data_IF_287856847739
#
_entry.id   IF_287856847739
#
_cell.length_a   1.000
_cell.length_b   1.000
_cell.length_c   1.000
_cell.angle_alpha   90.00
_cell.angle_beta   90.00
_cell.angle_gamma   90.00
#
_symmetry.space_group_name_H-M   'P 1'
#
loop_
_entity.id
_entity.type
_entity.pdbx_description
1 polymer ?
#
# COMPACT_ATOMS: atom_id res chain seq x y z
N UNK A 1 21.17 -7.01 15.41
CA UNK A 1 21.88 -6.32 14.69
C UNK A 1 22.95 -7.16 13.62
N UNK A 2 24.13 -7.97 14.18
CA UNK A 2 25.31 -8.59 13.30
C UNK A 2 24.96 -9.10 11.90
N UNK A 3 24.06 -9.59 11.88
CA UNK A 3 23.07 -11.10 10.96
C UNK A 3 22.79 -10.11 9.65
N UNK A 4 21.68 -8.82 10.21
CA UNK A 4 21.13 -8.08 9.25
C UNK A 4 22.18 -7.31 8.58
N UNK A 5 23.27 -6.76 9.58
CA UNK A 5 24.45 -5.79 8.64
C UNK A 5 25.25 -6.93 7.45
N UNK A 6 25.86 -8.12 8.30
CA UNK A 6 26.27 -8.90 7.31
C UNK A 6 25.52 -9.23 5.75
N UNK A 7 24.84 -9.95 6.10
CA UNK A 7 23.48 -10.02 4.61
C UNK A 7 23.20 -8.88 3.70
N UNK A 8 23.36 -7.44 4.42
CA UNK A 8 23.09 -6.43 3.47
C UNK A 8 24.57 -5.90 2.84
N UNK A 9 25.72 -6.34 3.47
CA UNK A 9 27.07 -6.38 3.00
C UNK A 9 27.58 -7.29 1.58
N UNK A 10 26.57 -8.29 2.35
CA UNK A 10 26.50 -9.36 0.46
C UNK A 10 26.01 -9.60 -0.65
N UNK A 11 24.82 -9.07 -0.29
CA UNK A 11 23.68 -8.38 -1.42
C UNK A 11 23.57 -7.22 -2.08
N UNK A 12 24.38 -6.10 -1.55
CA UNK A 12 24.75 -4.87 -2.31
C UNK A 12 23.06 -4.19 -1.75
N UNK A 13 22.62 -4.31 -0.25
CA UNK A 13 21.30 -4.05 -0.30
C UNK A 13 20.97 -2.96 0.62
N UNK A 14 20.15 -1.72 -0.18
CA UNK A 14 20.05 -0.51 0.45
C UNK A 14 19.72 -0.36 2.16
N UNK A 15 20.42 -0.50 3.35
CA UNK A 15 19.93 -0.38 4.39
C UNK A 15 18.97 -0.06 4.98
N UNK A 16 18.49 1.06 4.74
CA UNK A 16 17.53 2.29 5.35
C UNK A 16 15.97 1.53 4.66
N UNK A 17 16.03 0.58 4.33
CA UNK A 17 14.50 -0.11 3.74
C UNK A 17 14.28 -1.29 4.49
N UNK A 18 15.18 -1.77 5.52
CA UNK A 18 14.72 -2.66 6.27
C UNK A 18 13.84 -2.18 7.43
N UNK A 19 12.47 -2.98 7.66
CA UNK A 19 11.93 -2.67 8.38
C UNK A 19 12.19 -4.16 9.72
N UNK A 20 12.37 -4.36 10.51
CA UNK A 20 12.61 -5.38 11.50
C UNK A 20 11.92 -5.05 12.79
N UNK A 21 11.81 -6.03 13.21
CA UNK A 21 11.40 -6.25 15.00
C UNK A 21 11.51 -7.46 15.69
N UNK A 22 11.85 -6.74 16.98
CA UNK A 22 12.71 -7.80 18.04
C UNK A 22 11.69 -8.71 19.03
N UNK A 23 11.31 -9.77 19.03
CA UNK A 23 10.40 -10.37 20.22
C UNK A 23 11.08 -11.55 20.70
N UNK A 24 10.86 -11.44 22.11
CA UNK A 24 11.86 -11.96 22.91
C UNK A 24 10.70 -13.47 23.45
N UNK A 25 11.44 -14.82 23.22
CA UNK A 25 10.70 -15.90 23.55
C UNK A 25 10.80 -16.31 25.08
N UNK A 26 9.45 -16.31 25.92
CA UNK A 26 10.18 -16.69 27.30
C UNK A 26 9.07 -17.88 27.22
N UNK A 27 9.52 -19.12 27.92
CA UNK A 27 9.21 -20.47 28.17
C UNK A 27 8.86 -20.30 29.84
N UNK A 28 7.52 -20.50 30.17
CA UNK A 28 7.44 -20.52 32.07
C UNK A 28 6.34 -21.97 31.56
N UNK A 29 6.93 -22.91 31.93
CA UNK A 29 6.01 -24.06 32.38
C UNK A 29 5.06 -24.00 33.83
N UNK A 30 5.52 -22.92 34.78
CA UNK A 30 3.90 -22.95 35.67
C UNK A 30 3.15 -21.55 35.34
N UNK A 31 2.95 -20.76 33.97
CA UNK A 31 2.26 -19.56 33.66
C UNK A 31 0.66 -20.67 32.96
N UNK A 32 -0.20 -20.35 34.42
CA UNK A 32 -1.49 -21.40 34.34
C UNK A 32 -2.21 -21.28 32.92
N UNK A 33 -2.36 -22.47 31.90
CA UNK A 33 -3.60 -22.50 31.35
C UNK A 33 -3.57 -21.78 29.92
N UNK A 34 -2.45 -20.82 29.69
CA UNK A 34 -2.65 -20.08 28.00
C UNK A 34 -1.40 -19.03 27.66
N UNK A 35 -1.18 -19.27 26.75
CA UNK A 35 0.34 -18.63 25.72
C UNK A 35 -0.76 -17.27 25.78
N UNK A 36 0.48 -16.37 25.94
CA UNK A 36 0.67 -15.25 26.40
C UNK A 36 0.78 -14.16 25.38
N UNK A 37 0.67 -13.39 24.27
CA UNK A 37 1.15 -12.12 23.75
C UNK A 37 1.65 -11.35 24.33
N UNK A 38 2.86 -10.28 24.41
CA UNK A 38 2.64 -9.26 25.08
C UNK A 38 3.42 -8.24 23.96
N UNK A 39 3.46 -6.76 24.34
CA UNK A 39 4.21 -5.97 23.15
C UNK A 39 5.34 -6.40 22.66
N UNK A 40 6.52 -6.52 23.47
CA UNK A 40 7.59 -7.46 23.38
C UNK A 40 7.82 -8.61 23.68
N UNK A 41 6.80 -9.56 23.88
CA UNK A 41 7.45 -10.82 24.46
C UNK A 41 6.14 -11.95 24.15
N UNK A 42 6.66 -13.26 23.63
CA UNK A 42 5.57 -14.09 23.61
C UNK A 42 5.63 -15.17 24.99
N UNK A 43 4.92 -15.18 25.90
CA UNK A 43 4.94 -16.20 26.75
C UNK A 43 4.90 -17.75 26.17
N UNK A 44 6.11 -18.30 26.73
CA UNK A 44 5.24 -20.39 26.10
C UNK A 44 5.07 -21.21 27.08
N UNK A 45 4.10 -21.96 27.27
CA UNK A 45 4.20 -22.82 28.35
C UNK A 45 5.17 -23.99 28.20
N UNK A 46 5.25 -24.34 27.27
CA UNK A 46 6.07 -25.57 26.18
C UNK A 46 6.78 -24.73 25.15
N UNK A 47 8.37 -25.45 25.09
CA UNK A 47 8.85 -25.30 23.53
C UNK A 47 8.08 -26.02 22.64
N UNK A 48 7.52 -25.52 21.66
CA UNK A 48 6.58 -26.31 20.67
C UNK A 48 7.17 -25.21 19.48
N UNK A 49 7.28 -26.45 17.96
CA UNK A 49 8.13 -25.34 16.95
C UNK A 49 7.19 -24.94 16.16
N UNK A 50 5.89 -25.73 15.94
CA UNK A 50 4.33 -25.38 15.31
C UNK A 50 3.74 -23.61 15.76
N UNK A 51 4.23 -23.56 17.15
CA UNK A 51 3.72 -22.25 17.65
C UNK A 51 5.17 -21.11 17.43
N UNK A 52 6.18 -21.07 17.73
CA UNK A 52 7.42 -20.45 17.20
C UNK A 52 7.30 -19.95 15.89
N UNK A 53 6.81 -20.87 14.76
CA UNK A 53 6.68 -20.58 13.42
C UNK A 53 6.13 -20.18 13.65
N UNK A 54 4.50 -20.03 13.47
CA UNK A 54 3.23 -19.08 13.71
C UNK A 54 3.51 -17.32 14.27
N UNK A 55 3.87 -17.84 15.51
CA UNK A 55 4.53 -16.19 15.90
C UNK A 55 5.30 -15.77 14.99
N UNK A 56 6.42 -16.60 14.66
CA UNK A 56 7.49 -15.60 13.69
C UNK A 56 6.48 -15.03 12.65
N UNK A 57 5.96 -16.09 11.68
CA UNK A 57 5.23 -15.55 10.68
C UNK A 57 4.23 -14.46 10.89
N UNK A 58 3.73 -14.15 12.46
CA UNK A 58 3.02 -12.97 12.47
C UNK A 58 3.47 -12.10 12.92
N UNK A 59 4.60 -12.04 13.95
CA UNK A 59 5.76 -10.70 13.17
C UNK A 59 6.70 -10.48 12.01
N UNK A 60 6.67 -11.44 11.01
CA UNK A 60 7.10 -10.92 9.62
C UNK A 60 5.85 -10.25 8.75
N UNK A 61 4.63 -10.66 9.54
CA UNK A 61 3.49 -9.99 8.80
C UNK A 61 3.49 -8.56 9.22
N UNK A 62 3.85 -8.42 10.33
CA UNK A 62 3.89 -7.04 10.71
C UNK A 62 4.53 -6.07 10.59
N UNK A 63 5.99 -6.36 10.42
CA UNK A 63 7.28 -6.10 9.84
C UNK A 63 6.92 -5.67 7.79
N UNK A 64 6.30 -6.45 7.51
CA UNK A 64 5.79 -6.77 6.02
C UNK A 64 4.79 -5.34 6.31
N UNK A 65 3.56 -5.04 6.95
CA UNK A 65 3.35 -3.94 6.74
C UNK A 65 3.41 -2.97 7.58
N UNK A 66 5.11 -2.77 8.35
CA UNK A 66 5.27 -1.40 8.15
C UNK A 66 6.18 -0.69 7.11
N UNK A 67 6.50 -1.73 6.35
CA UNK A 67 7.22 -1.39 4.74
C UNK A 67 6.44 -0.96 3.73
N UNK A 68 5.13 -1.65 3.85
CA UNK A 68 4.10 -1.33 3.37
C UNK A 68 3.70 -0.06 3.56
N UNK A 69 3.11 0.42 4.42
CA UNK A 69 2.93 1.15 5.47
C UNK A 69 3.52 2.44 5.19
N UNK A 70 4.97 2.68 5.20
CA UNK A 70 6.19 3.58 4.99
C UNK A 70 5.96 3.89 3.15
N UNK A 71 5.44 2.49 2.17
CA UNK A 71 5.13 3.38 0.50
C UNK A 71 4.22 3.65 0.62
N UNK A 72 3.06 3.37 1.20
CA UNK A 72 2.19 4.15 1.25
C UNK A 72 1.89 5.49 1.61
N UNK A 73 2.40 6.16 2.90
CA UNK A 73 2.71 7.23 3.26
C UNK A 73 3.48 8.17 2.01
N UNK A 74 4.36 7.65 1.27
CA UNK A 74 5.20 8.55 0.32
C UNK A 74 4.48 8.86 -0.96
N UNK A 75 3.70 7.74 -0.80
CA UNK A 75 2.44 8.22 -2.20
C UNK A 75 1.64 9.44 -1.85
N UNK A 76 0.83 8.74 -0.22
CA UNK A 76 -0.20 9.74 0.54
C UNK A 76 0.50 11.29 0.17
N UNK A 77 1.82 11.53 0.12
CA UNK A 77 2.24 12.74 0.60
C UNK A 77 1.99 13.24 -1.59
N UNK A 78 2.35 13.03 -1.89
CA UNK A 78 2.29 13.27 -3.49
C UNK A 78 0.78 13.59 -4.20
N UNK A 79 -0.33 12.43 -3.17
CA UNK A 79 -1.74 13.39 -3.73
C UNK A 79 -2.01 14.02 -3.00
N UNK A 80 -1.34 14.54 -1.61
CA UNK A 80 -1.72 15.86 -0.67
C UNK A 80 -1.51 17.33 -1.75
N UNK A 81 -0.03 17.25 -2.66
CA UNK A 81 0.59 17.87 -3.05
C UNK A 81 -0.39 18.25 -4.27
N UNK A 82 -0.47 17.17 -4.78
CA UNK A 82 -1.60 17.20 -6.13
C UNK A 82 -3.37 17.98 -5.97
N UNK A 83 -3.62 17.78 -4.60
CA UNK A 83 -5.05 18.30 -4.37
C UNK A 83 -4.69 19.58 -3.76
N UNK A 84 -3.71 19.85 -2.83
CA UNK A 84 -3.52 20.83 -2.70
C UNK A 84 -3.07 22.37 -3.89
N UNK A 85 -2.47 21.87 -5.03
CA UNK A 85 -2.70 22.14 -6.66
C UNK A 85 -4.36 22.62 -7.23
N UNK A 86 -4.92 21.88 -7.04
CA UNK A 86 -6.40 21.38 -7.51
C UNK A 86 -7.30 22.73 -6.40
N UNK A 87 -7.31 22.80 -5.34
CA UNK A 87 -7.52 23.88 -4.51
C UNK A 87 -7.50 25.15 -4.59
N UNK A 88 -5.54 25.12 -5.03
CA UNK A 88 -5.18 26.47 -5.08
C UNK A 88 -5.65 27.14 -6.50
N UNK A 89 -5.18 26.39 -7.48
CA UNK A 89 -5.10 26.83 -8.85
C UNK A 89 -6.19 26.47 -9.97
N UNK A 90 -7.14 25.10 -9.55
CA UNK A 90 -8.44 25.13 -10.13
C UNK A 90 -7.42 23.95 -11.16
N UNK A 91 -6.62 23.40 -11.23
CA UNK A 91 -5.66 22.83 -12.04
C UNK A 91 -4.19 22.00 -11.34
N UNK A 92 -4.19 20.59 -11.94
CA UNK A 92 -2.75 20.12 -11.06
C UNK A 92 -1.53 20.34 -12.42
N UNK A 93 -0.67 20.18 -12.50
CA UNK A 93 0.24 20.52 -12.89
C UNK A 93 1.26 18.98 -13.36
N UNK A 94 0.80 17.89 -12.85
CA UNK A 94 0.75 17.00 -13.53
C UNK A 94 0.10 16.17 -14.77
N UNK A 95 1.19 15.63 -15.59
CA UNK A 95 0.49 15.18 -17.00
C UNK A 95 -0.43 14.11 -16.63
N UNK A 96 -1.37 13.55 -17.54
CA UNK A 96 -1.78 11.85 -17.52
C UNK A 96 -0.38 10.97 -17.72
N UNK A 97 0.22 10.55 -18.58
CA UNK A 97 1.41 10.03 -17.91
C UNK A 97 2.25 9.57 -17.05
N UNK A 98 2.06 10.76 -15.89
CA UNK A 98 2.45 10.77 -14.64
C UNK A 98 1.22 9.92 -13.56
N UNK A 99 0.34 10.39 -13.84
CA UNK A 99 -0.68 10.00 -12.81
C UNK A 99 -1.28 8.38 -13.22
N UNK A 100 -1.21 8.05 -14.37
CA UNK A 100 -0.85 6.50 -14.84
C UNK A 100 0.24 5.81 -14.26
N UNK A 101 1.24 6.12 -14.16
CA UNK A 101 2.53 5.46 -13.50
C UNK A 101 1.97 5.39 -12.09
N UNK A 102 1.25 6.95 -11.39
CA UNK A 102 1.10 6.46 -9.78
C UNK A 102 0.26 5.45 -10.00
N UNK A 103 -1.19 5.68 -10.31
CA UNK A 103 -1.75 4.89 -10.47
C UNK A 103 -1.62 3.42 -10.45
N UNK A 104 -0.37 3.19 -11.36
CA UNK A 104 0.15 1.63 -11.84
C UNK A 104 0.89 1.17 -10.13
N UNK A 105 1.48 2.52 -9.68
CA UNK A 105 2.33 1.76 -8.23
C UNK A 105 1.48 1.72 -7.06
N UNK A 106 0.51 2.01 -6.66
CA UNK A 106 -0.74 1.81 -5.97
C UNK A 106 -1.06 0.82 -6.53
N UNK A 107 -1.38 0.28 -7.81
CA UNK A 107 -2.07 -0.87 -7.95
C UNK A 107 -1.25 -2.65 -7.78
N UNK A 108 0.36 -2.26 -8.44
CA UNK A 108 1.51 -2.86 -7.86
C UNK A 108 1.66 -3.40 -6.01
N UNK A 109 1.53 -1.82 -5.49
CA UNK A 109 1.95 -2.40 -3.88
C UNK A 109 0.33 -3.04 -3.60
N UNK A 110 -0.85 -2.33 -3.81
CA UNK A 110 -2.42 -3.55 -3.46
C UNK A 110 -1.66 -5.20 -3.62
N UNK A 111 -1.57 -5.22 -4.39
CA UNK A 111 -0.84 -6.86 -5.30
C UNK A 111 0.14 -7.38 -4.23
N UNK A 112 1.24 -6.30 -4.07
CA UNK A 112 2.27 -7.27 -3.67
C UNK A 112 1.52 -7.00 -1.82
N UNK A 113 1.24 -5.92 -1.16
CA UNK A 113 0.76 -6.36 0.19
C UNK A 113 -0.09 -8.00 0.07
N UNK A 114 -1.10 -7.82 -0.88
CA UNK A 114 -1.78 -9.52 -0.71
C UNK A 114 -1.44 -10.05 -1.22
N UNK A 115 -0.07 -10.35 -2.12
CA UNK A 115 0.38 -11.85 -2.11
C UNK A 115 1.35 -11.89 -0.83
N UNK A 116 1.97 -11.22 -0.15
CA UNK A 116 3.19 -11.41 0.82
C UNK A 116 2.16 -11.81 2.22
N UNK A 117 1.30 -11.32 2.49
CA UNK A 117 0.42 -11.56 3.95
C UNK A 117 -0.40 -12.59 3.64
N UNK A 118 -0.92 -12.83 2.68
CA UNK A 118 -1.25 -14.28 3.26
C UNK A 118 -2.25 -13.66 3.96
N UNK A 119 -3.44 -12.65 4.68
CA UNK A 119 -4.28 -12.57 5.16
C UNK A 119 -5.40 -13.18 5.67
N UNK A 120 -5.87 -14.04 4.19
CA UNK A 120 -7.14 -14.63 4.00
C UNK A 120 -7.29 -15.89 4.20
N UNK A 121 -5.99 -16.62 4.42
CA UNK A 121 -5.59 -18.01 4.63
C UNK A 121 -5.13 -18.69 5.83
N UNK A 122 -5.53 -19.37 6.36
CA UNK A 122 -5.11 -19.98 7.63
C UNK A 122 -4.18 -20.57 7.39
N UNK A 123 -2.67 -20.74 8.14
CA UNK A 123 -1.60 -21.61 7.67
C UNK A 123 -1.92 -22.88 7.82
N UNK A 124 -1.29 -24.31 7.13
CA UNK A 124 -2.06 -25.30 7.06
C UNK A 124 -2.00 -26.02 8.64
N UNK A 125 -0.64 -25.50 9.07
CA UNK A 125 -0.24 -26.10 11.02
C UNK A 125 -1.65 -26.06 11.45
N UNK A 126 -1.93 -24.46 11.52
CA UNK A 126 -3.77 -24.52 12.25
C UNK A 126 -4.53 -25.25 12.32
N UNK A 127 -4.68 -25.96 11.13
CA UNK A 127 -5.91 -26.54 10.81
C UNK A 127 -6.10 -28.03 11.49
N UNK A 128 -4.62 -28.22 11.66
CA UNK A 128 -4.75 -30.08 12.81
C UNK A 128 -4.96 -29.49 14.25
N UNK A 129 -4.01 -28.26 15.14
CA UNK A 129 -4.31 -28.02 16.09
C UNK A 129 -4.82 -27.15 16.61
N UNK A 130 -5.72 -26.72 17.35
CA UNK A 130 -6.82 -25.80 18.08
C UNK A 130 -5.70 -24.75 19.09
N UNK A 131 -4.59 -25.18 19.43
CA UNK A 131 -3.74 -24.27 20.69
C UNK A 131 -3.25 -23.26 19.69
N UNK A 132 -2.46 -24.06 18.24
CA UNK A 132 -2.10 -23.21 17.36
C UNK A 132 -2.92 -22.51 16.64
N UNK A 133 -3.87 -22.85 16.27
CA UNK A 133 -5.00 -21.94 15.63
C UNK A 133 -5.23 -20.46 16.70
N UNK A 134 -5.68 -19.94 18.47
CA UNK A 134 -5.93 -19.53 18.46
C UNK A 134 -4.82 -18.55 19.27
N UNK A 135 -3.41 -19.64 19.29
CA UNK A 135 -2.59 -18.24 19.21
C UNK A 135 -1.95 -17.81 17.80
N UNK A 136 -2.17 -18.16 16.73
CA UNK A 136 -2.29 -17.40 15.78
C UNK A 136 -3.49 -16.19 15.68
N UNK A 137 -4.88 -16.42 16.22
CA UNK A 137 -5.37 -15.22 16.06
C UNK A 137 -5.35 -14.57 17.02
N UNK A 138 -4.77 -14.74 18.11
CA UNK A 138 -4.78 -13.85 19.12
C UNK A 138 -3.39 -13.00 18.81
N UNK A 139 -1.96 -13.48 18.24
CA UNK A 139 -0.67 -12.94 17.34
C UNK A 139 -1.62 -11.82 16.62
N UNK A 140 -2.63 -12.37 15.60
CA UNK A 140 -3.38 -10.99 14.47
C UNK A 140 -3.84 -9.89 15.28
N UNK A 141 -4.58 -10.44 16.29
CA UNK A 141 -5.44 -9.04 16.78
C UNK A 141 -4.37 -8.33 17.31
N UNK A 142 -3.41 -8.81 18.76
CA UNK A 142 -2.19 -8.36 19.08
C UNK A 142 -1.42 -7.21 18.51
N UNK A 143 -1.52 -7.76 16.87
CA UNK A 143 -0.49 -7.15 16.30
C UNK A 143 -1.19 -6.23 15.02
N UNK A 144 -2.33 -6.32 15.45
CA UNK A 144 -3.61 -5.35 14.66
C UNK A 144 -3.64 -5.82 13.37
N UNK A 145 -2.67 -6.85 12.80
CA UNK A 145 -2.95 -7.19 11.07
C UNK A 145 -3.56 -7.13 10.74
N UNK A 146 -4.87 -7.19 10.39
CA UNK A 146 -6.41 -6.68 9.72
C UNK A 146 -6.54 -5.73 9.81
N UNK A 147 -6.31 -4.62 10.78
CA UNK A 147 -6.78 -3.15 10.96
C UNK A 147 -5.24 -2.52 9.94
N UNK A 148 -4.21 -2.77 10.57
CA UNK A 148 -3.23 -2.22 9.12
C UNK A 148 -3.35 -2.57 8.01
N UNK A 149 -3.77 -3.38 7.93
CA UNK A 149 -3.46 -4.27 6.49
C UNK A 149 -4.58 -3.22 5.54
N UNK A 150 -6.13 -3.09 6.53
CA UNK A 150 -7.49 -2.38 5.83
C UNK A 150 -7.21 -1.06 5.39
N UNK A 151 -6.26 -0.19 6.93
CA UNK A 151 -5.96 1.18 6.51
C UNK A 151 -4.79 1.21 5.60
N UNK A 152 -3.89 0.49 5.23
CA UNK A 152 -2.95 1.13 4.04
C UNK A 152 -4.13 0.66 2.31
N UNK A 153 -4.40 -0.21 2.58
CA UNK A 153 -5.76 -0.59 1.40
C UNK A 153 -6.85 0.99 0.87
N UNK A 154 -7.29 1.09 1.97
CA UNK A 154 -8.24 2.39 1.89
C UNK A 154 -7.25 3.42 1.77
N UNK A 155 -5.80 3.85 2.33
CA UNK A 155 -5.19 4.90 1.76
C UNK A 155 -4.50 4.59 -0.33
N UNK A 156 -4.42 3.56 -0.11
CA UNK A 156 -4.26 3.23 -1.85
C UNK A 156 -5.12 3.00 -2.33
N UNK A 157 -6.14 3.08 -2.25
CA UNK A 157 -7.59 3.43 -2.57
C UNK A 157 -8.01 5.20 -2.88
N UNK A 158 -7.69 5.41 -2.34
CA UNK A 158 -7.94 6.89 -2.13
C UNK A 158 -7.15 8.00 -2.74
N UNK A 159 -5.44 6.87 -2.93
CA UNK A 159 -4.34 8.03 -3.89
C UNK A 159 -5.02 7.46 -5.21
N UNK A 160 -5.53 6.56 -5.40
CA UNK A 160 -6.21 5.86 -6.98
C UNK A 160 -7.43 6.60 -7.15
N UNK A 161 -8.40 6.90 -6.56
CA UNK A 161 -8.76 7.51 -6.92
C UNK A 161 -9.14 8.73 -6.93
N UNK A 162 -8.27 9.30 -6.49
CA UNK A 162 -7.81 10.86 -6.35
C UNK A 162 -7.17 11.04 -7.64
N UNK A 163 -6.06 10.10 -7.96
CA UNK A 163 -5.77 10.40 -9.51
C UNK A 163 -6.23 10.36 -10.67
N UNK A 164 -7.35 9.15 -10.89
CA UNK A 164 -8.14 9.06 -11.48
C UNK A 164 -9.34 10.10 -11.92
N UNK A 165 -9.77 10.64 -10.47
CA UNK A 165 -10.03 12.03 -11.28
C UNK A 165 -9.47 13.09 -11.73
N UNK A 166 -8.09 13.18 -10.98
CA UNK A 166 -7.20 14.16 -11.62
C UNK A 166 -6.74 14.09 -13.24
N UNK A 167 -7.22 12.81 -13.88
CA UNK A 167 -6.82 12.30 -14.96
C UNK A 167 -7.86 12.71 -15.75
N UNK A 168 -9.24 12.06 -15.15
CA UNK A 168 -10.53 12.82 -15.93
C UNK A 168 -10.49 14.24 -16.19
N UNK A 169 -10.03 15.03 -15.47
CA UNK A 169 -10.30 16.64 -15.46
C UNK A 169 -9.32 17.30 -16.46
N UNK A 170 -8.05 16.43 -16.71
CA UNK A 170 -7.82 16.77 -17.46
C UNK A 170 -7.76 16.32 -19.24
N UNK A 171 -8.28 15.25 -19.07
CA UNK A 171 -9.27 14.54 -20.43
C UNK A 171 -10.39 15.62 -20.93
N UNK A 172 -11.21 15.89 -19.95
CA UNK A 172 -11.98 17.13 -20.37
C UNK A 172 -11.74 18.29 -21.15
N UNK A 173 -10.88 18.80 -20.39
CA UNK A 173 -10.49 20.11 -20.57
C UNK A 173 -9.64 19.66 -22.06
N UNK A 174 -8.54 18.51 -22.51
CA UNK A 174 -8.21 18.10 -23.86
C UNK A 174 -9.53 17.97 -24.63
N UNK A 175 -10.67 17.44 -24.48
CA UNK A 175 -11.94 17.41 -25.08
C UNK A 175 -12.17 18.88 -26.20
N UNK A 176 -12.82 19.33 -24.81
CA UNK A 176 -12.90 21.22 -24.74
C UNK A 176 -12.23 22.11 -26.08
N UNK A 177 -10.76 21.45 -25.49
CA UNK A 177 -10.01 22.13 -26.53
C UNK A 177 -9.82 21.74 -28.06
N UNK A 178 -10.10 20.38 -28.26
CA UNK A 178 -10.52 19.64 -29.44
C UNK A 178 -11.58 20.01 -30.21
N UNK A 179 -12.54 20.32 -29.02
CA UNK A 179 -14.08 21.07 -29.92
C UNK A 179 -14.11 22.06 -30.51
N UNK A 180 -13.33 23.01 -29.54
CA UNK A 180 -13.04 24.43 -30.03
C UNK A 180 -12.21 24.89 -30.89
N UNK A 181 -11.42 23.73 -31.26
CA UNK A 181 -10.39 23.91 -32.52
C UNK A 181 -11.36 23.32 -33.78
N UNK A 182 -12.32 22.68 -33.82
CA UNK A 182 -12.86 22.55 -34.69
C UNK A 182 -14.01 23.53 -35.00
N UNK A 183 -14.90 23.61 -34.14
CA UNK A 183 -15.71 24.87 -33.98
C UNK A 183 -14.82 26.40 -35.01
N UNK A 184 -13.74 26.70 -34.45
CA UNK A 184 -12.79 27.47 -34.88
C UNK A 184 -12.28 27.26 -36.42
N UNK A 185 -12.25 26.08 -36.77
CA UNK A 185 -11.69 26.10 -37.71
C UNK A 185 -12.67 25.98 -38.99
N UNK A 186 -14.05 25.74 -38.76
CA UNK A 186 -15.18 25.23 -39.49
C UNK A 186 -15.72 27.23 -39.78
N UNK A 187 -15.99 28.34 -38.31
CA UNK A 187 -16.13 29.12 -38.44
C UNK A 187 -15.45 30.31 -39.40
N UNK A 188 -13.85 29.65 -39.67
CA UNK A 188 -12.61 30.59 -40.84
C UNK A 188 -13.63 29.64 -41.74
N UNK A 189 -13.37 28.84 -42.37
CA UNK A 189 -13.64 28.31 -43.36
C UNK A 189 -15.32 28.70 -43.98
N UNK A 190 -16.17 28.98 -43.50
CA UNK A 190 -17.13 30.01 -43.79
C UNK A 190 -17.07 31.34 -43.58
N UNK A 191 -16.37 32.18 -42.59
CA UNK A 191 -15.72 33.58 -43.44
C UNK A 191 -14.65 33.31 -44.33
N UNK A 192 -14.00 32.59 -44.78
CA UNK A 192 -12.90 32.49 -46.39
C UNK A 192 -14.53 32.35 -47.27
N UNK A 193 -15.05 31.50 -47.10
CA UNK A 193 -16.38 31.34 -48.23
C UNK A 193 -17.20 32.83 -48.49
N UNK A 194 -17.64 33.29 -47.76
CA UNK A 194 -18.25 35.02 -47.65
C UNK A 194 -17.01 35.92 -47.94
N UNK A 195 -15.89 35.44 -47.89
CA UNK A 195 -15.06 36.81 -48.27
C UNK A 195 -14.93 36.80 -50.10
N UNK A 196 -14.74 35.40 -50.49
CA UNK A 196 -14.26 34.57 -51.61
C UNK A 196 -15.79 35.10 -52.41
N UNK A 197 -17.07 34.90 -51.91
CA UNK A 197 -17.98 35.24 -52.87
C UNK A 197 -18.61 36.58 -53.06
N UNK A 198 -17.83 37.53 -52.23
CA UNK A 198 -17.87 39.19 -52.23
C UNK A 198 -17.10 40.08 -52.57
N UNK A 199 -15.86 39.19 -53.11
CA UNK A 199 -14.70 39.78 -53.67
C UNK A 199 -14.50 39.43 -55.54
#
# INVERSE_FOLDING_TARGET
>A
EEMIQTLSKIFSLNTSIYKYDDYKIEVQPDAGATHRLDFNKVVLQKFDFEAVRIIALSIGQSVALDYYQSITVDLLAETKDISEELRTKGRSTRNIKNLVRYMGACMSTKQSLTDDLYIYDEPDESWDNQNVSKLFEEAKRHLEIQSRFKGIYYDLDLIQQSSEMVADLIHIRKQNVLELTIVGLIAFEVAWLIIDKFL
#
